data_IF_482147592493
#
_entry.id   IF_482147592493
#
_cell.length_a   1.000
_cell.length_b   1.000
_cell.length_c   1.000
_cell.angle_alpha   90.00
_cell.angle_beta   90.00
_cell.angle_gamma   90.00
#
_symmetry.space_group_name_H-M   'P 1'
#
loop_
_entity.id
_entity.type
_entity.pdbx_description
1 polymer ?
#
# COMPACT_ATOMS: atom_id res chain seq x y z
N UNK A 1 -4.33 16.85 -13.24
CA UNK A 1 -5.60 16.11 -11.93
C UNK A 1 -4.95 14.84 -11.47
N UNK A 2 -4.32 14.60 -10.41
CA UNK A 2 -3.74 13.56 -10.18
C UNK A 2 -5.23 12.43 -9.85
N UNK A 3 -5.24 11.59 -10.37
CA UNK A 3 -6.28 10.92 -9.96
C UNK A 3 -5.75 9.64 -8.93
N UNK A 4 -6.13 9.89 -7.69
CA UNK A 4 -6.03 8.62 -6.40
C UNK A 4 -6.70 7.35 -7.14
N UNK A 5 -5.60 6.53 -7.10
CA UNK A 5 -5.73 4.96 -7.55
C UNK A 5 -6.40 4.29 -6.79
N UNK A 6 -8.09 3.54 -6.48
CA UNK A 6 -8.13 3.44 -5.29
C UNK A 6 -9.18 1.98 -6.63
N UNK A 7 -9.32 0.79 -5.97
CA UNK A 7 -10.17 -0.83 -6.44
C UNK A 7 -10.96 -0.54 -5.08
N UNK A 8 -12.12 -0.78 -5.50
CA UNK A 8 -13.61 -1.72 -4.76
C UNK A 8 -13.70 -2.73 -5.16
N UNK A 9 -14.07 -4.10 -4.24
CA UNK A 9 -14.58 -4.68 -3.94
C UNK A 9 -16.15 -4.41 -3.83
N UNK A 10 -16.93 -4.79 -4.79
CA UNK A 10 -18.63 -4.63 -4.43
C UNK A 10 -19.12 -6.31 -4.49
N UNK A 11 -20.43 -5.81 -3.49
CA UNK A 11 -21.42 -7.47 -3.84
C UNK A 11 -22.33 -7.49 -5.12
N UNK A 12 -22.50 -8.62 -5.89
CA UNK A 12 -22.65 -8.23 -7.03
C UNK A 12 -24.12 -7.82 -7.95
N UNK A 13 -24.62 -7.79 -6.37
CA UNK A 13 -26.76 -7.65 -6.83
C UNK A 13 -26.95 -6.60 -6.19
N UNK A 14 -26.61 -6.13 -4.84
CA UNK A 14 -26.71 -4.40 -4.39
C UNK A 14 -25.85 -3.68 -4.90
N UNK A 15 -24.50 -3.67 -5.28
CA UNK A 15 -23.67 -2.96 -5.49
C UNK A 15 -22.76 -2.72 -3.93
N UNK A 16 -23.27 -2.35 -3.09
CA UNK A 16 -22.85 -2.49 -2.17
C UNK A 16 -20.85 -2.46 -1.85
N UNK A 17 -20.11 -1.76 -1.19
CA UNK A 17 -18.85 -1.79 -1.48
C UNK A 17 -18.40 -2.77 0.22
N UNK A 18 -18.10 -3.71 -0.40
CA UNK A 18 -17.48 -4.74 0.76
C UNK A 18 -15.70 -4.19 1.69
N UNK A 19 -15.42 -3.93 0.30
CA UNK A 19 -13.87 -3.67 0.69
C UNK A 19 -13.07 -2.53 -0.39
N UNK A 20 -12.36 -1.52 0.26
CA UNK A 20 -11.75 -0.58 -0.42
C UNK A 20 -10.37 -1.24 -0.31
N UNK A 21 -9.47 -1.06 -1.43
CA UNK A 21 -8.28 -0.94 -1.69
C UNK A 21 -7.46 0.57 -1.94
N UNK A 22 -6.74 0.84 -1.86
CA UNK A 22 -6.09 2.17 -1.69
C UNK A 22 -4.76 2.16 -1.66
N UNK A 23 -3.80 2.57 -3.00
CA UNK A 23 -2.61 2.45 -3.36
C UNK A 23 -2.36 3.94 -3.14
N UNK A 24 -1.12 4.42 -2.14
CA UNK A 24 -0.62 5.66 -1.57
C UNK A 24 -0.22 6.36 -2.59
N UNK A 25 -0.35 7.79 -2.82
CA UNK A 25 0.21 8.76 -3.50
C UNK A 25 1.50 9.08 -3.26
N UNK A 26 2.52 9.86 -2.91
CA UNK A 26 3.30 11.34 -2.53
C UNK A 26 2.71 11.97 -1.64
N UNK A 27 1.20 12.20 -2.50
CA UNK A 27 0.68 13.49 -1.61
C UNK A 27 -0.25 13.29 -0.91
N UNK A 28 -0.60 12.00 -0.86
CA UNK A 28 -1.13 11.44 0.69
C UNK A 28 -0.21 11.32 2.16
N UNK A 29 1.20 11.19 1.62
CA UNK A 29 2.07 10.77 2.51
C UNK A 29 2.71 12.18 3.34
N UNK A 30 2.93 13.50 2.05
CA UNK A 30 3.50 14.29 2.09
C UNK A 30 2.71 15.55 3.53
N UNK A 31 3.22 16.21 4.09
CA UNK A 31 2.05 16.98 4.93
C UNK A 31 1.54 18.17 3.95
N UNK A 32 0.87 18.75 4.42
CA UNK A 32 -0.31 19.79 4.10
C UNK A 32 -1.44 18.92 3.61
N UNK A 33 -2.63 19.33 2.98
CA UNK A 33 -4.13 19.95 2.04
C UNK A 33 -3.89 17.82 2.02
N UNK A 34 -3.53 17.77 1.16
CA UNK A 34 -2.93 16.35 -0.13
C UNK A 34 -3.20 15.14 1.62
N UNK A 35 -2.71 15.41 2.61
CA UNK A 35 -2.65 14.12 3.43
C UNK A 35 -3.55 14.29 4.09
N UNK A 36 -4.28 15.77 4.71
CA UNK A 36 -5.55 15.92 5.60
C UNK A 36 -6.75 15.06 4.88
N UNK A 37 -6.76 15.69 3.37
CA UNK A 37 -7.81 14.82 2.74
C UNK A 37 -7.90 14.01 2.34
N UNK A 38 -6.93 12.91 2.59
CA UNK A 38 -6.64 11.23 2.34
C UNK A 38 -6.76 10.96 3.97
N UNK A 39 -6.44 11.83 5.05
CA UNK A 39 -6.69 10.73 5.75
C UNK A 39 -8.70 11.48 6.70
N UNK A 40 -9.21 12.33 6.17
CA UNK A 40 -10.87 12.46 5.91
C UNK A 40 -11.17 11.57 5.89
N UNK A 41 -10.55 10.72 3.96
CA UNK A 41 -11.42 10.07 3.61
C UNK A 41 -11.21 8.55 4.31
N UNK A 42 -9.80 8.30 4.72
CA UNK A 42 -9.62 7.36 5.61
C UNK A 42 -10.04 7.12 7.11
N UNK A 43 -10.62 7.98 7.21
CA UNK A 43 -11.86 7.79 8.13
C UNK A 43 -12.92 7.87 7.83
N UNK A 44 -13.47 8.42 7.15
CA UNK A 44 -14.59 7.63 6.65
C UNK A 44 -15.28 6.15 6.42
N UNK A 45 -13.79 5.50 5.67
CA UNK A 45 -14.03 4.18 5.21
C UNK A 45 -14.00 3.40 6.79
N UNK A 46 -13.25 3.75 7.45
CA UNK A 46 -12.69 3.41 8.83
C UNK A 46 -14.09 3.43 9.71
N UNK A 47 -15.09 4.52 10.12
CA UNK A 47 -15.93 4.73 10.38
C UNK A 47 -17.27 3.62 9.43
N UNK A 48 -17.07 3.13 8.34
CA UNK A 48 -18.11 2.47 7.66
C UNK A 48 -18.27 1.09 8.07
N UNK A 49 -19.18 0.31 7.35
CA UNK A 49 -18.94 -1.21 7.44
C UNK A 49 -18.16 -1.71 6.43
N UNK A 50 -17.32 -1.33 5.74
CA UNK A 50 -16.70 -1.09 4.26
C UNK A 50 -15.29 -2.03 5.16
N UNK A 51 -14.95 -2.98 4.30
CA UNK A 51 -13.16 -3.19 4.92
C UNK A 51 -12.33 -2.54 4.26
N UNK A 52 -10.71 -2.20 4.29
CA UNK A 52 -10.15 -1.27 4.42
C UNK A 52 -8.32 -1.77 4.17
N UNK A 53 -8.13 -1.56 3.08
CA UNK A 53 -6.66 -2.44 2.46
C UNK A 53 -6.14 -0.70 2.00
N UNK A 54 -4.88 -0.44 3.01
CA UNK A 54 -3.60 0.34 2.62
C UNK A 54 -2.39 0.09 2.39
N UNK A 55 -2.18 0.35 1.43
CA UNK A 55 -0.95 -0.13 0.16
C UNK A 55 -0.29 1.30 0.40
N UNK A 56 1.15 0.91 1.06
CA UNK A 56 2.33 1.73 1.00
C UNK A 56 3.53 1.41 0.71
N UNK A 57 4.28 1.76 -0.63
CA UNK A 57 5.31 1.65 -1.25
C UNK A 57 5.80 2.67 -1.28
N UNK A 58 6.25 4.02 -0.54
CA UNK A 58 6.75 4.92 -0.51
C UNK A 58 7.76 5.02 0.70
N UNK A 59 9.05 5.06 0.15
CA UNK A 59 10.05 5.62 1.52
C UNK A 59 9.95 6.58 1.81
N UNK A 60 9.79 7.39 1.72
CA UNK A 60 9.65 9.11 1.85
C UNK A 60 8.14 9.91 2.85
N UNK A 61 8.16 10.31 3.58
CA UNK A 61 7.28 11.31 4.40
C UNK A 61 6.68 10.43 5.86
N UNK A 62 6.09 10.89 6.59
CA UNK A 62 5.74 10.63 7.85
C UNK A 62 4.55 9.26 7.32
N UNK A 63 4.98 8.08 8.23
CA UNK A 63 3.95 7.11 8.45
C UNK A 63 2.86 7.73 8.35
N UNK A 64 1.36 7.13 8.19
CA UNK A 64 -0.30 7.53 8.06
C UNK A 64 -0.13 7.11 9.90
N UNK A 65 -1.37 7.84 10.36
CA UNK A 65 -1.63 7.66 12.18
C UNK A 65 -1.87 6.06 12.37
N UNK A 66 -1.43 5.45 13.37
CA UNK A 66 -1.78 3.53 13.64
C UNK A 66 -1.15 4.21 15.38
N UNK A 67 -2.00 3.40 15.98
CA UNK A 67 -1.21 2.53 17.68
C UNK A 67 -0.32 1.57 17.53
N UNK A 68 0.27 1.45 17.51
CA UNK A 68 1.51 0.35 17.43
C UNK A 68 2.70 0.67 16.67
N UNK A 69 3.91 0.14 16.74
CA UNK A 69 4.89 0.62 16.51
C UNK A 69 5.82 -0.76 15.18
N UNK A 70 6.00 -0.24 14.40
CA UNK A 70 6.77 -0.95 13.25
C UNK A 70 7.65 -0.35 12.36
N UNK A 71 8.93 -0.25 12.93
CA UNK A 71 9.83 0.05 11.88
C UNK A 71 10.30 -0.39 10.44
N UNK A 72 9.88 0.04 9.38
CA UNK A 72 9.22 0.05 8.04
C UNK A 72 9.39 1.05 7.40
N UNK A 73 9.99 0.73 6.18
CA UNK A 73 9.73 1.74 4.59
C UNK A 73 8.09 1.84 4.01
N UNK A 74 8.23 0.54 4.10
CA UNK A 74 6.83 -0.35 2.94
C UNK A 74 5.58 -1.05 4.00
N UNK A 75 4.39 -0.69 3.84
CA UNK A 75 3.46 -1.68 4.50
C UNK A 75 2.27 -1.52 3.52
N UNK A 76 1.25 -2.64 4.34
CA UNK A 76 0.11 -3.26 3.79
C UNK A 76 -0.66 -2.97 5.25
N UNK A 77 -1.49 -2.79 4.95
CA UNK A 77 -2.69 -2.08 6.64
C UNK A 77 -3.64 -2.95 5.94
N UNK A 78 -4.16 -3.88 6.84
CA UNK A 78 -5.82 -4.74 6.17
C UNK A 78 -6.50 -4.42 7.78
N UNK A 79 -7.75 -3.63 7.38
CA UNK A 79 -8.59 -3.20 8.17
C UNK A 79 -9.68 -3.77 8.18
N UNK A 80 -10.29 -5.15 8.46
CA UNK A 80 -11.75 -5.60 8.42
C UNK A 80 -12.81 -4.74 9.72
N UNK A 81 -13.78 -4.62 9.11
CA UNK A 81 -14.91 -3.82 9.24
C UNK A 81 -15.50 -4.31 10.98
N UNK A 82 -15.03 -5.68 10.76
CA UNK A 82 -15.55 -6.59 12.06
C UNK A 82 -14.95 -6.84 13.17
N UNK A 83 -13.42 -6.63 13.19
CA UNK A 83 -11.94 -6.10 14.01
C UNK A 83 -11.83 -4.88 14.70
N UNK A 84 -12.59 -4.19 13.91
CA UNK A 84 -11.89 -2.62 14.54
C UNK A 84 -12.44 -2.56 15.88
N UNK A 85 -11.40 -1.47 16.80
CA UNK A 85 -10.36 -0.91 16.27
C UNK A 85 -9.24 -1.38 15.85
N UNK A 86 -9.02 -2.90 15.81
CA UNK A 86 -7.42 -3.36 15.49
C UNK A 86 -7.62 -3.78 13.74
N UNK A 87 -6.57 -3.66 13.50
CA UNK A 87 -5.67 -4.06 11.81
C UNK A 87 -4.41 -5.00 12.22
N UNK A 88 -4.50 -5.70 10.90
CA UNK A 88 -3.22 -6.15 10.76
C UNK A 88 -2.29 -5.25 9.91
N UNK A 89 -0.69 -5.47 10.13
CA UNK A 89 -0.18 -4.66 9.77
C UNK A 89 0.92 -5.04 8.96
N UNK A 90 1.33 -5.59 7.58
CA UNK A 90 2.42 -5.70 7.22
C UNK A 90 3.60 -5.21 7.11
N UNK A 91 4.91 -4.76 7.55
CA UNK A 91 5.72 -4.35 7.60
C UNK A 91 7.40 -4.30 6.48
N UNK A 92 7.60 -4.10 5.31
CA UNK A 92 9.25 -5.11 4.87
C UNK A 92 9.93 -3.72 4.01
N UNK A 93 10.96 -4.09 3.56
CA UNK A 93 11.98 -3.01 3.18
C UNK A 93 12.33 -3.19 2.20
N UNK A 94 13.04 -2.94 1.39
CA UNK A 94 13.70 -2.83 0.17
C UNK A 94 14.77 -4.25 0.18
N UNK A 95 14.98 -5.13 -0.64
CA UNK A 95 15.35 -6.60 -0.88
C UNK A 95 14.69 -7.26 0.03
N UNK A 96 13.47 -6.84 0.64
CA UNK A 96 12.34 -8.45 1.55
C UNK A 96 11.39 -8.88 -0.11
N UNK A 97 10.95 -9.66 0.02
CA UNK A 97 9.61 -10.06 -0.98
C UNK A 97 8.52 -9.30 -0.39
N UNK A 98 7.34 -8.67 -1.21
CA UNK A 98 6.31 -8.08 -0.94
C UNK A 98 5.48 -9.25 -0.07
N UNK A 99 4.54 -9.47 1.10
CA UNK A 99 4.06 -10.24 1.64
C UNK A 99 3.17 -10.51 0.91
N UNK A 100 2.56 -11.13 0.81
CA UNK A 100 1.08 -12.08 0.37
C UNK A 100 -0.04 -11.59 1.56
N UNK A 101 -0.94 -11.01 1.07
CA UNK A 101 -1.75 -11.02 2.25
C UNK A 101 -3.20 -11.29 1.59
N UNK A 102 -4.25 -11.58 2.63
CA UNK A 102 -6.03 -11.97 2.29
C UNK A 102 -6.22 -10.81 2.09
N UNK A 103 -7.63 -10.58 0.77
CA UNK A 103 -8.34 -9.62 0.59
C UNK A 103 -9.46 -10.02 1.35
N UNK A 104 -9.95 -9.01 2.40
CA UNK A 104 -11.03 -9.28 3.05
C UNK A 104 -12.07 -8.79 2.36
N UNK A 105 -13.12 -10.10 2.78
CA UNK A 105 -14.27 -9.72 1.89
C UNK A 105 -15.61 -9.78 2.71
N UNK A 106 -16.65 -10.18 2.62
CA UNK A 106 -17.57 -10.26 4.21
C UNK A 106 -17.48 -11.05 4.76
N UNK A 107 -18.77 -11.20 6.46
CA UNK A 107 -17.90 -12.46 6.96
C UNK A 107 -18.27 -13.58 6.08
N UNK A 108 -17.58 -15.07 7.22
CA UNK A 108 -17.60 -16.02 6.38
C UNK A 108 -17.20 -16.13 5.16
N UNK A 109 -16.81 -15.22 4.00
CA UNK A 109 -15.93 -15.71 2.73
C UNK A 109 -14.52 -16.13 2.93
N UNK A 110 -14.16 -16.74 2.22
CA UNK A 110 -12.40 -16.95 2.12
C UNK A 110 -12.17 -15.76 0.91
N UNK A 111 -11.40 -15.33 2.08
CA UNK A 111 -10.18 -14.10 1.08
C UNK A 111 -9.15 -14.67 0.30
N UNK A 112 -9.54 -14.01 -0.90
CA UNK A 112 -8.54 -14.34 -2.14
C UNK A 112 -7.27 -13.82 -1.59
N UNK A 113 -6.18 -14.89 -1.63
CA UNK A 113 -4.70 -14.18 -1.58
C UNK A 113 -4.38 -13.15 -2.73
N UNK A 114 -4.04 -11.70 -2.40
CA UNK A 114 -3.07 -11.06 -3.38
C UNK A 114 -1.70 -11.19 -2.66
N UNK A 115 -1.53 -11.72 -4.26
CA UNK A 115 0.64 -11.53 -4.44
C UNK A 115 1.18 -10.21 -5.16
N UNK A 116 1.34 -9.55 -4.51
CA UNK A 116 1.47 -8.45 -5.47
C UNK A 116 2.56 -7.91 -6.24
N UNK A 117 3.87 -8.98 -5.23
CA UNK A 117 5.19 -9.28 -6.31
C UNK A 117 4.92 -9.22 -7.68
N UNK A 118 4.54 -10.87 -8.10
CA UNK A 118 4.63 -11.08 -9.37
C UNK A 118 3.61 -9.89 -10.11
N UNK A 119 2.56 -9.40 -9.49
CA UNK A 119 2.41 -8.30 -10.37
C UNK A 119 2.99 -7.33 -11.09
N UNK A 120 3.60 -6.45 -9.81
CA UNK A 120 4.62 -5.85 -10.15
C UNK A 120 5.75 -6.19 -10.98
N UNK A 121 6.31 -7.48 -11.24
CA UNK A 121 7.19 -7.57 -12.06
C UNK A 121 6.93 -8.01 -12.99
N UNK A 122 5.66 -8.67 -13.47
CA UNK A 122 5.26 -9.00 -14.88
C UNK A 122 4.38 -7.52 -15.39
N UNK A 123 4.46 -6.43 -14.62
CA UNK A 123 4.49 -5.14 -15.09
C UNK A 123 5.83 -4.31 -15.82
N UNK A 124 6.69 -4.77 -14.56
CA UNK A 124 7.66 -3.52 -15.06
C UNK A 124 8.47 -4.31 -16.27
N UNK A 125 8.82 -5.79 -16.60
CA UNK A 125 9.05 -6.57 -17.77
C UNK A 125 8.40 -6.18 -18.76
N UNK A 126 6.81 -6.54 -18.88
CA UNK A 126 6.03 -5.55 -20.10
C UNK A 126 6.38 -4.10 -20.33
N UNK A 127 6.41 -3.88 -19.48
CA UNK A 127 6.66 -2.19 -19.53
C UNK A 127 8.15 -2.06 -19.73
N UNK A 128 9.22 -2.31 -19.87
CA UNK A 128 10.01 -2.78 -20.42
C UNK A 128 10.96 -0.99 -19.43
N UNK A 129 10.51 -1.28 -18.35
CA UNK A 129 10.97 -0.14 -17.49
C UNK A 129 12.27 0.13 -16.98
N UNK A 130 13.20 -1.51 -17.02
CA UNK A 130 14.72 -0.99 -17.79
C UNK A 130 15.19 -0.28 -18.57
N UNK A 131 14.38 -0.05 -19.45
CA UNK A 131 14.87 1.01 -20.69
C UNK A 131 14.27 2.30 -20.38
N UNK A 132 13.37 2.62 -19.36
CA UNK A 132 12.77 3.99 -19.45
C UNK A 132 12.65 4.84 -17.85
N UNK A 133 13.17 3.42 -17.36
CA UNK A 133 14.00 4.43 -15.34
C UNK A 133 15.56 4.40 -15.68
N UNK A 134 15.83 5.99 -15.29
CA UNK A 134 17.25 6.31 -15.05
C UNK A 134 18.22 5.49 -13.45
N UNK A 135 18.53 4.14 -13.58
CA UNK A 135 18.90 3.95 -12.55
C UNK A 135 20.12 4.23 -11.84
N UNK A 136 20.99 5.55 -12.62
CA UNK A 136 21.75 6.28 -12.17
C UNK A 136 21.79 7.20 -11.20
N UNK A 137 19.94 7.59 -11.13
CA UNK A 137 20.31 8.91 -10.82
C UNK A 137 20.09 8.82 -9.02
N UNK A 138 20.70 9.43 -8.26
CA UNK A 138 20.52 9.51 -6.62
C UNK A 138 18.97 9.42 -6.15
N UNK A 139 18.83 8.45 -5.38
CA UNK A 139 17.65 8.10 -4.67
C UNK A 139 17.17 9.35 -3.39
N UNK A 140 16.17 9.87 -3.63
CA UNK A 140 15.31 10.36 -2.36
C UNK A 140 13.93 9.97 -1.65
N UNK A 141 14.22 9.27 -0.99
CA UNK A 141 15.19 9.42 0.01
C UNK A 141 16.39 8.39 -0.19
N UNK A 142 17.88 9.06 0.55
CA UNK A 142 18.53 8.62 0.32
C UNK A 142 18.63 6.71 0.82
N UNK A 143 19.23 5.87 0.12
CA UNK A 143 18.98 4.41 0.59
C UNK A 143 20.47 4.32 1.62
N UNK A 144 20.14 3.57 2.96
CA UNK A 144 21.21 3.39 4.15
C UNK A 144 22.54 2.77 3.17
N UNK A 145 23.19 2.17 4.20
CA UNK A 145 24.52 1.85 3.17
C UNK A 145 24.11 0.20 2.57
N UNK A 146 23.48 -0.59 4.18
CA UNK A 146 23.12 -2.11 3.43
C UNK A 146 22.59 -1.97 2.18
N UNK A 147 21.41 -1.23 2.10
CA UNK A 147 20.27 -1.09 0.93
C UNK A 147 21.35 -0.75 0.08
N UNK A 148 22.03 0.54 -0.10
CA UNK A 148 22.87 0.84 -1.34
C UNK A 148 23.67 -0.57 -1.94
N UNK A 149 24.46 -1.20 -1.26
CA UNK A 149 24.91 -2.46 -1.42
C UNK A 149 24.41 -3.58 -2.25
N UNK A 150 23.37 -3.91 -1.58
CA UNK A 150 22.15 -4.40 -2.23
C UNK A 150 21.79 -3.97 -3.48
N UNK A 151 21.77 -2.77 -3.78
CA UNK A 151 21.23 -2.42 -4.91
C UNK A 151 22.20 -2.90 -6.06
N UNK A 152 23.46 -2.08 -5.40
CA UNK A 152 24.65 -2.71 -6.57
C UNK A 152 24.79 -4.24 -7.02
N UNK A 153 24.66 -5.03 -6.16
CA UNK A 153 24.40 -6.35 -6.48
C UNK A 153 23.25 -6.78 -7.50
N UNK A 154 22.49 -5.85 -7.93
CA UNK A 154 21.41 -6.50 -8.74
C UNK A 154 21.34 -5.20 -9.75
N UNK A 155 21.62 -4.23 -10.15
CA UNK A 155 21.83 -3.65 -11.12
C UNK A 155 23.00 -3.73 -12.18
#
# INVERSE_FOLDING_TARGET
>A
EVQERYLEIREGTTGTVITTIELLSPKNKRSGAGRDAYLQKRQQVLGSRTNFVEIDLLRGGRPLPMKGNMASDYRILISRSCDRPQAQLYGFNLGQEIPAFGVPLQADETEPILQLQPLISQIYDRARFELAIDYGQVLSPQLNGAEQTWVLEYL
#
